data_IF_492147491194
#
_entry.id   IF_492147491194
#
_cell.length_a   1.000
_cell.length_b   1.000
_cell.length_c   1.000
_cell.angle_alpha   90.00
_cell.angle_beta   90.00
_cell.angle_gamma   90.00
#
_symmetry.space_group_name_H-M   'P 1'
#
loop_
_entity.id
_entity.type
_entity.pdbx_description
1 polymer ?
#
# COMPACT_ATOMS: atom_id res chain seq x y z
N UNK A 1 -12.15 28.89 -12.97
CA UNK A 1 -11.58 27.41 -13.77
C UNK A 1 -10.72 26.99 -13.55
N UNK A 2 -9.96 26.36 -12.43
CA UNK A 2 -8.61 25.55 -11.87
C UNK A 2 -9.09 23.95 -12.92
N UNK A 3 -7.98 24.20 -13.26
CA UNK A 3 -7.26 23.35 -14.29
C UNK A 3 -7.23 21.56 -13.44
N UNK A 4 -8.11 20.84 -13.81
CA UNK A 4 -8.33 19.40 -13.54
C UNK A 4 -6.97 18.65 -13.93
N UNK A 5 -6.21 18.49 -12.82
CA UNK A 5 -4.53 17.73 -13.27
C UNK A 5 -5.40 16.43 -13.07
N UNK A 6 -5.89 16.26 -14.55
CA UNK A 6 -5.76 14.43 -15.05
C UNK A 6 -4.15 14.13 -15.01
N UNK A 7 -3.81 13.80 -13.78
CA UNK A 7 -2.55 12.96 -14.02
C UNK A 7 -2.77 11.94 -14.24
N UNK A 8 -2.59 11.21 -15.64
CA UNK A 8 -2.67 10.09 -16.04
C UNK A 8 -2.41 8.87 -15.47
N UNK A 9 -3.14 8.12 -15.29
CA UNK A 9 -3.37 7.02 -13.99
C UNK A 9 -1.93 6.31 -14.20
N UNK A 10 -0.90 6.05 -13.47
CA UNK A 10 0.26 5.59 -13.72
C UNK A 10 -0.14 4.01 -13.07
N UNK A 11 -0.55 2.90 -14.16
CA UNK A 11 -1.44 2.11 -13.86
C UNK A 11 -0.50 1.09 -12.91
N UNK A 12 0.83 1.29 -11.98
CA UNK A 12 1.48 0.80 -11.51
C UNK A 12 1.22 1.37 -10.06
N UNK A 13 0.88 1.98 -9.65
CA UNK A 13 0.25 2.75 -8.69
C UNK A 13 -0.39 2.43 -7.47
N UNK A 14 0.51 1.75 -6.21
CA UNK A 14 -0.35 0.82 -5.10
C UNK A 14 -0.60 1.87 -4.29
N UNK A 15 -0.05 3.20 -4.09
CA UNK A 15 -0.47 3.85 -3.33
C UNK A 15 -0.78 5.37 -3.35
N UNK A 16 -1.96 5.89 -3.10
CA UNK A 16 -2.80 7.38 -3.48
C UNK A 16 -3.40 6.88 -4.77
N UNK A 17 -3.83 6.24 -5.02
CA UNK A 17 -4.85 5.58 -6.39
C UNK A 17 -6.62 5.26 -5.93
N UNK A 18 -6.92 5.13 -6.80
CA UNK A 18 -8.24 4.84 -6.52
C UNK A 18 -8.53 3.28 -5.88
N UNK A 19 -9.20 2.64 -4.81
CA UNK A 19 -9.27 1.43 -4.44
C UNK A 19 -10.18 1.01 -5.27
N UNK A 20 -11.50 1.10 -5.92
CA UNK A 20 -12.16 0.04 -6.76
C UNK A 20 -11.08 -0.03 -8.08
N UNK A 21 -10.62 1.00 -8.83
CA UNK A 21 -10.00 0.97 -9.44
C UNK A 21 -8.07 -0.48 -9.59
N UNK A 22 -7.88 0.08 -8.19
CA UNK A 22 -6.91 -0.86 -8.20
C UNK A 22 -7.54 -2.62 -8.04
N UNK A 23 -8.50 -3.11 -6.95
CA UNK A 23 -9.23 -3.99 -6.96
C UNK A 23 -9.64 -4.62 -8.19
N UNK A 24 -10.24 -3.73 -9.47
CA UNK A 24 -10.87 -3.66 -10.64
C UNK A 24 -9.94 -4.35 -11.38
N UNK A 25 -8.61 -3.43 -11.22
CA UNK A 25 -7.42 -3.53 -12.20
C UNK A 25 -6.56 -5.18 -11.80
N UNK A 26 -6.39 -5.60 -10.40
CA UNK A 26 -5.67 -6.51 -9.81
C UNK A 26 -6.37 -7.93 -9.99
N UNK A 27 -7.56 -7.49 -9.84
CA UNK A 27 -8.84 -8.68 -9.95
C UNK A 27 -8.80 -9.21 -8.65
N UNK A 28 -8.48 -8.89 -7.35
CA UNK A 28 -8.60 -8.79 -5.96
C UNK A 28 -9.96 -8.51 -5.20
N UNK A 29 -10.16 -9.16 -4.18
CA UNK A 29 -11.10 -8.32 -3.15
C UNK A 29 -10.52 -7.30 -2.04
N UNK A 30 -9.25 -7.38 -1.42
CA UNK A 30 -8.21 -7.05 -1.01
C UNK A 30 -7.02 -6.78 -1.58
N UNK A 31 -6.52 -5.48 -1.74
CA UNK A 31 -4.90 -5.34 -2.40
C UNK A 31 -3.77 -6.24 -1.13
N UNK A 32 -3.18 -6.50 -2.51
CA UNK A 32 -2.15 -7.76 -2.13
C UNK A 32 -1.53 -7.15 -0.47
N UNK A 33 -0.60 -5.65 -0.48
CA UNK A 33 -0.28 -5.20 0.44
C UNK A 33 -0.66 -5.11 1.66
N UNK A 34 -2.22 -5.41 1.91
CA UNK A 34 -2.93 -5.50 2.83
C UNK A 34 -2.80 -6.48 3.47
N UNK A 35 -3.07 -7.34 2.77
CA UNK A 35 -3.02 -8.94 2.99
C UNK A 35 -1.62 -9.33 3.93
N UNK A 36 -0.44 -9.44 3.05
CA UNK A 36 0.52 -9.74 3.48
C UNK A 36 1.32 -8.64 4.32
N UNK A 37 0.74 -7.59 4.36
CA UNK A 37 1.34 -6.56 5.89
C UNK A 37 0.54 -7.48 7.10
N UNK A 38 -0.91 -7.64 7.38
CA UNK A 38 -1.31 -7.87 8.30
C UNK A 38 -0.89 -9.66 8.50
N UNK A 39 -0.76 -10.84 7.46
CA UNK A 39 -0.06 -11.37 7.98
C UNK A 39 1.54 -11.55 8.90
N UNK A 40 1.91 -10.53 7.92
CA UNK A 40 3.20 -10.46 8.57
C UNK A 40 3.28 -9.98 10.06
N UNK A 41 2.34 -9.14 10.66
CA UNK A 41 2.23 -8.31 11.55
C UNK A 41 1.54 -9.36 12.89
N UNK A 42 0.36 -10.14 12.09
CA UNK A 42 0.27 -11.54 12.95
C UNK A 42 1.12 -12.24 13.58
N UNK A 43 1.88 -12.76 12.51
CA UNK A 43 3.26 -13.72 13.24
C UNK A 43 4.42 -13.00 13.47
N UNK A 44 4.47 -11.71 13.89
CA UNK A 44 5.82 -11.52 13.95
C UNK A 44 5.76 -10.16 14.59
N UNK A 45 4.72 -9.20 14.59
CA UNK A 45 4.57 -7.95 15.09
C UNK A 45 3.71 -7.57 16.42
N UNK A 46 2.94 -9.06 16.84
CA UNK A 46 2.10 -9.05 18.36
C UNK A 46 3.02 -8.41 19.10
N UNK A 47 3.06 -6.78 19.67
CA UNK A 47 3.81 -6.58 20.63
C UNK A 47 3.23 -5.57 21.55
N UNK A 48 3.64 -4.66 22.63
CA UNK A 48 3.15 -3.58 23.06
C UNK A 48 3.26 -2.18 22.15
N UNK A 49 2.02 -1.55 22.10
CA UNK A 49 2.47 -0.87 20.80
C UNK A 49 2.38 -0.59 19.76
N UNK A 50 2.17 -2.05 19.52
CA UNK A 50 1.70 -2.50 17.77
C UNK A 50 0.17 -1.26 17.44
N UNK A 51 0.75 -0.77 16.14
CA UNK A 51 0.55 0.46 15.62
C UNK A 51 0.21 1.69 15.67
N UNK A 52 0.61 1.85 17.41
CA UNK A 52 0.91 3.29 17.74
C UNK A 52 2.09 3.68 17.98
N UNK A 53 3.39 2.61 18.13
CA UNK A 53 4.73 3.35 18.39
C UNK A 53 5.10 3.37 16.92
N UNK A 54 5.34 4.24 16.43
CA UNK A 54 6.00 4.84 14.92
C UNK A 54 7.53 4.26 14.65
N UNK A 55 7.27 3.48 13.44
CA UNK A 55 8.67 2.65 12.35
C UNK A 55 9.29 3.81 12.02
N UNK A 56 10.26 3.54 11.96
CA UNK A 56 11.73 4.22 10.87
C UNK A 56 11.43 4.25 9.66
N UNK A 57 10.93 5.99 9.35
CA UNK A 57 10.31 6.43 8.37
C UNK A 57 11.00 6.21 7.16
N UNK A 58 12.70 6.08 7.14
CA UNK A 58 13.45 5.96 5.75
C UNK A 58 12.82 4.64 5.30
N UNK A 59 12.59 3.22 6.27
CA UNK A 59 12.27 2.03 5.96
C UNK A 59 10.78 1.99 5.16
N UNK A 60 9.86 3.31 6.32
CA UNK A 60 8.80 3.02 5.69
C UNK A 60 8.20 3.57 3.93
N UNK A 61 9.25 4.26 3.83
CA UNK A 61 9.28 4.93 2.56
C UNK A 61 9.96 4.22 1.37
N UNK A 62 10.91 3.31 1.40
CA UNK A 62 11.36 2.31 0.97
C UNK A 62 10.57 1.06 0.38
N UNK A 63 9.54 0.90 1.64
CA UNK A 63 8.67 -0.37 1.40
C UNK A 63 7.67 0.06 0.41
N UNK A 64 7.20 1.61 0.56
CA UNK A 64 6.26 2.49 -0.45
C UNK A 64 6.87 2.37 -2.21
N UNK A 65 8.42 2.35 -2.41
CA UNK A 65 8.70 2.60 -3.30
C UNK A 65 8.66 1.30 -4.48
N UNK A 66 8.68 0.25 -3.23
CA UNK A 66 8.96 -1.36 -3.88
C UNK A 66 7.35 -1.94 -4.17
N UNK A 67 7.50 -1.92 -5.87
CA UNK A 67 6.18 -2.59 -6.45
C UNK A 67 6.44 -3.61 -6.13
N UNK A 68 4.85 -3.48 -4.76
CA UNK A 68 4.51 -4.76 -4.63
C UNK A 68 3.95 -5.77 -5.95
N UNK A 69 4.32 -5.93 -6.99
CA UNK A 69 4.21 -6.92 -7.73
C UNK A 69 5.03 -8.08 -8.03
N UNK A 70 6.09 -8.33 -7.40
CA UNK A 70 6.83 -9.69 -7.46
C UNK A 70 7.18 -10.31 -5.83
N UNK A 71 6.68 -10.60 -5.25
CA UNK A 71 6.84 -11.67 -4.49
C UNK A 71 6.37 -13.54 -5.30
#
# INVERSE_FOLDING_TARGET
MKRGRRKGGSKDKVFGCDLLEHLATTNQEIPLVLRSCSDFIEVHGIVDGIYRLSGVSSNTQKLRCVHVVSF
#
